data_IF_351852540513
#
_entry.id   IF_351852540513
#
_cell.length_a   1.000
_cell.length_b   1.000
_cell.length_c   1.000
_cell.angle_alpha   90.00
_cell.angle_beta   90.00
_cell.angle_gamma   90.00
#
_symmetry.space_group_name_H-M   'P 1'
#
loop_
_entity.id
_entity.type
_entity.pdbx_description
1 polymer ?
#
# COMPACT_ATOMS: atom_id res chain seq x y z
N UNK A 1 7.59 34.10 21.44
CA UNK A 1 5.66 33.51 22.13
C UNK A 1 5.49 32.54 20.81
N UNK A 2 6.36 32.49 20.03
CA UNK A 2 5.90 31.77 18.47
C UNK A 2 6.52 29.81 18.92
N UNK A 3 7.17 29.74 18.99
CA UNK A 3 8.41 28.64 19.24
C UNK A 3 7.31 28.06 20.00
N UNK A 4 6.63 27.94 21.30
CA UNK A 4 5.84 26.58 21.42
C UNK A 4 4.17 26.83 21.21
N UNK A 5 4.03 28.18 20.53
CA UNK A 5 2.56 28.12 19.88
C UNK A 5 2.74 26.41 18.56
N UNK A 6 3.96 26.55 17.83
CA UNK A 6 4.85 26.07 17.02
C UNK A 6 4.66 24.16 17.37
N UNK A 7 5.50 24.31 18.39
CA UNK A 7 5.45 23.05 19.27
C UNK A 7 4.06 22.22 19.63
N UNK A 8 3.16 22.81 20.27
CA UNK A 8 1.66 22.64 20.42
C UNK A 8 1.02 22.00 19.25
N UNK A 9 1.30 22.80 17.91
CA UNK A 9 0.25 22.28 16.83
C UNK A 9 1.04 21.18 16.00
N UNK A 10 2.46 21.27 16.14
CA UNK A 10 3.03 19.43 16.31
C UNK A 10 2.03 18.66 16.83
N UNK A 11 2.14 18.59 18.51
CA UNK A 11 1.80 17.48 19.62
C UNK A 11 0.20 17.37 18.76
N UNK A 12 -0.77 18.41 18.29
CA UNK A 12 -2.33 18.50 17.86
C UNK A 12 -2.30 17.31 16.69
N UNK A 13 -1.26 17.66 15.54
CA UNK A 13 -1.12 17.64 14.68
C UNK A 13 -0.71 15.81 14.64
N UNK A 14 0.11 15.71 15.43
CA UNK A 14 1.07 14.48 15.90
C UNK A 14 -0.39 13.52 16.11
N UNK A 15 -0.95 13.33 17.17
CA UNK A 15 -2.04 13.22 18.06
C UNK A 15 -3.54 12.92 17.05
N UNK A 16 -3.64 13.83 15.76
CA UNK A 16 -4.97 13.53 15.61
C UNK A 16 -4.43 12.24 13.95
N UNK A 17 -3.10 12.48 13.66
CA UNK A 17 -2.43 11.10 12.90
C UNK A 17 -2.70 9.96 13.85
N UNK A 18 -1.81 9.74 15.01
CA UNK A 18 -2.42 8.70 15.86
C UNK A 18 -3.97 8.11 15.93
N UNK A 19 -4.90 9.10 16.04
CA UNK A 19 -6.47 8.74 16.14
C UNK A 19 -7.07 7.82 15.17
N UNK A 20 -6.13 8.00 13.84
CA UNK A 20 -6.46 7.55 12.46
C UNK A 20 -6.17 5.80 12.66
N UNK A 21 -4.88 5.38 13.24
CA UNK A 21 -4.30 4.39 13.79
C UNK A 21 -5.77 3.25 14.74
N UNK A 22 -5.87 4.16 15.51
CA UNK A 22 -6.91 3.62 16.58
C UNK A 22 -8.23 2.21 15.84
N UNK A 23 -8.42 2.71 15.01
CA UNK A 23 -9.64 2.08 14.25
C UNK A 23 -9.99 0.44 14.59
N UNK A 24 -8.35 -0.21 14.13
CA UNK A 24 -8.19 -1.70 14.47
C UNK A 24 -8.03 -1.97 16.07
N UNK A 25 -7.02 -1.27 16.75
CA UNK A 25 -6.67 -2.15 18.19
C UNK A 25 -8.59 -2.05 18.51
N UNK A 26 -9.60 -0.87 18.22
CA UNK A 26 -10.72 -0.58 18.84
C UNK A 26 -11.69 -1.85 18.40
N UNK A 27 -11.16 -2.54 17.43
CA UNK A 27 -12.51 -3.66 16.61
C UNK A 27 -11.86 -4.74 17.54
N UNK A 28 -10.52 -5.00 17.27
CA UNK A 28 -10.07 -6.33 18.18
C UNK A 28 -10.27 -6.03 19.89
N UNK A 29 -10.32 -5.22 21.00
CA UNK A 29 -11.04 -5.23 22.52
C UNK A 29 -12.53 -5.03 22.24
N UNK A 30 -12.99 -4.21 20.90
CA UNK A 30 -14.78 -4.63 21.00
C UNK A 30 -14.65 -6.24 20.86
N UNK A 31 -14.49 -7.01 20.06
CA UNK A 31 -14.76 -8.00 19.88
C UNK A 31 -13.80 -9.40 21.07
N UNK A 32 -13.51 -8.99 21.84
CA UNK A 32 -12.87 -9.48 22.77
C UNK A 32 -13.16 -9.85 24.49
N UNK A 33 -14.28 -8.16 24.18
CA UNK A 33 -15.10 -8.00 25.37
C UNK A 33 -16.38 -8.42 24.88
N UNK A 34 -16.55 -9.17 23.86
CA UNK A 34 -17.97 -9.74 23.60
C UNK A 34 -17.79 -10.92 23.34
N UNK A 35 -17.01 -11.34 22.98
CA UNK A 35 -16.11 -12.79 22.19
C UNK A 35 -17.21 -13.98 22.14
N UNK A 36 -18.11 -14.20 23.57
CA UNK A 36 -19.26 -15.23 23.75
C UNK A 36 -19.92 -14.73 22.79
N UNK A 37 -20.92 -13.77 23.32
CA UNK A 37 -22.00 -13.12 22.34
C UNK A 37 -21.75 -13.17 20.66
N UNK A 38 -20.73 -12.57 20.38
CA UNK A 38 -20.16 -13.01 18.63
C UNK A 38 -19.60 -14.42 18.28
N UNK A 39 -19.68 -15.61 19.26
CA UNK A 39 -19.62 -16.96 18.71
C UNK A 39 -20.91 -17.43 18.32
N UNK A 40 -21.74 -17.35 19.47
CA UNK A 40 -23.12 -17.83 19.71
C UNK A 40 -23.96 -17.28 18.69
N UNK A 41 -24.35 -15.83 18.22
CA UNK A 41 -25.10 -15.34 17.78
C UNK A 41 -24.32 -14.61 16.59
N UNK A 42 -23.73 -14.33 15.96
CA UNK A 42 -23.31 -13.55 15.24
C UNK A 42 -22.45 -14.70 14.19
N UNK A 43 -21.44 -15.72 15.07
CA UNK A 43 -21.22 -16.47 14.31
C UNK A 43 -22.15 -17.12 12.49
N UNK A 44 -21.09 -16.98 11.52
CA UNK A 44 -21.60 -17.69 10.40
C UNK A 44 -21.23 -19.19 10.36
N UNK A 45 -20.51 -19.58 11.12
CA UNK A 45 -19.58 -20.95 11.43
C UNK A 45 -20.03 -21.65 12.53
N UNK A 46 -21.00 -20.71 13.09
CA UNK A 46 -21.49 -22.01 14.65
C UNK A 46 -21.89 -22.62 14.62
N UNK A 47 -22.06 -23.38 13.85
CA UNK A 47 -22.71 -24.88 13.09
C UNK A 47 -21.91 -26.09 12.79
N UNK A 48 -20.62 -25.71 12.60
CA UNK A 48 -19.87 -26.38 12.20
C UNK A 48 -18.66 -26.06 13.33
N UNK A 49 -19.01 -26.86 14.46
CA UNK A 49 -17.37 -27.10 15.64
C UNK A 49 -16.49 -27.38 14.89
N UNK A 50 -16.10 -28.20 14.45
CA UNK A 50 -14.82 -28.77 13.28
C UNK A 50 -13.83 -27.63 13.29
N UNK A 51 -14.05 -26.76 13.17
CA UNK A 51 -13.56 -25.17 11.91
C UNK A 51 -12.83 -24.70 13.42
N UNK A 52 -13.26 -24.94 14.82
CA UNK A 52 -12.93 -23.92 15.55
C UNK A 52 -13.00 -22.53 15.37
N UNK A 53 -13.98 -21.79 14.80
CA UNK A 53 -14.29 -20.62 14.17
C UNK A 53 -14.43 -19.76 15.47
N UNK A 54 -15.24 -20.02 16.23
CA UNK A 54 -14.72 -19.26 17.48
C UNK A 54 -15.38 -17.27 17.33
N UNK A 55 -16.03 -16.81 15.96
CA UNK A 55 -16.53 -15.62 16.10
C UNK A 55 -15.33 -15.08 15.19
N UNK A 56 -14.11 -15.81 14.43
CA UNK A 56 -13.02 -15.41 13.96
C UNK A 56 -13.27 -14.52 12.48
N UNK A 57 -14.33 -15.46 11.79
CA UNK A 57 -15.13 -14.59 10.80
C UNK A 57 -15.43 -13.13 11.02
N UNK A 58 -16.27 -13.43 11.80
CA UNK A 58 -17.07 -11.70 12.12
C UNK A 58 -15.68 -10.73 12.29
N UNK A 59 -14.86 -11.18 12.42
CA UNK A 59 -13.78 -10.15 13.09
C UNK A 59 -12.83 -9.96 11.77
N UNK A 60 -12.86 -10.97 10.75
CA UNK A 60 -12.70 -10.70 9.76
C UNK A 60 -13.74 -10.50 9.03
N UNK A 61 -14.48 -10.13 9.29
CA UNK A 61 -15.16 -9.04 8.18
C UNK A 61 -15.45 -7.57 8.69
N UNK A 62 -15.15 -7.50 10.07
CA UNK A 62 -15.13 -6.21 10.24
C UNK A 62 -13.90 -5.45 9.80
N UNK A 63 -12.38 -6.11 9.75
CA UNK A 63 -11.28 -6.03 9.06
C UNK A 63 -10.93 -5.53 7.76
N UNK A 64 -12.04 -6.24 7.34
CA UNK A 64 -12.20 -6.22 5.58
C UNK A 64 -13.03 -5.12 5.81
N UNK A 65 -13.67 -4.55 5.98
CA UNK A 65 -14.58 -3.63 6.00
C UNK A 65 -14.07 -2.33 6.34
N UNK A 66 -13.79 -2.04 7.52
CA UNK A 66 -12.24 -0.83 8.05
C UNK A 66 -11.47 -0.92 6.36
N UNK A 67 -10.73 -1.58 5.75
CA UNK A 67 -9.89 -1.26 4.75
C UNK A 67 -10.45 -1.26 3.81
N UNK A 68 -11.38 -1.22 3.67
CA UNK A 68 -12.22 -1.27 2.37
C UNK A 68 -12.83 0.19 2.50
N UNK A 69 -12.99 0.51 3.80
CA UNK A 69 -13.21 2.05 3.67
C UNK A 69 -12.29 2.71 3.44
N UNK A 70 -11.00 2.96 4.00
CA UNK A 70 -9.58 3.29 3.56
C UNK A 70 -9.68 3.53 2.04
N UNK A 71 -9.65 2.31 1.77
CA UNK A 71 -9.15 2.12 -0.08
C UNK A 71 -10.14 2.72 -0.76
N UNK A 72 -11.27 3.02 -0.39
CA UNK A 72 -12.11 3.53 -0.94
C UNK A 72 -12.32 5.29 -0.72
N UNK A 73 -12.16 5.46 0.47
CA UNK A 73 -11.69 7.29 0.51
C UNK A 73 -10.45 7.88 -0.09
N UNK A 74 -9.34 6.40 -0.60
CA UNK A 74 -8.20 6.99 -1.49
C UNK A 74 -8.46 7.01 -3.00
N UNK A 75 -9.11 5.92 -3.51
CA UNK A 75 -9.58 5.97 -4.58
C UNK A 75 -10.36 7.34 -5.32
N UNK A 76 -11.61 7.34 -4.33
CA UNK A 76 -12.36 9.11 -4.58
C UNK A 76 -11.32 9.66 -4.51
N UNK A 77 -10.62 9.85 -4.09
CA UNK A 77 -9.78 11.43 -3.63
C UNK A 77 -8.57 11.13 -5.06
N UNK A 78 -8.38 10.16 -5.75
CA UNK A 78 -7.55 9.71 -6.78
C UNK A 78 -8.23 10.08 -8.69
N UNK A 79 -9.15 9.90 -8.35
CA UNK A 79 -10.75 9.69 -8.55
C UNK A 79 -10.78 11.53 -8.93
N UNK A 80 -10.67 12.45 -8.25
CA UNK A 80 -10.92 13.21 -8.26
C UNK A 80 -10.17 14.43 -8.69
N UNK A 81 -8.62 14.19 -7.80
CA UNK A 81 -7.43 14.47 -8.29
C UNK A 81 -7.08 14.34 -9.89
N UNK A 82 -7.52 13.04 -10.96
CA UNK A 82 -7.45 13.20 -11.82
C UNK A 82 -8.24 13.58 -13.12
N UNK A 83 -9.71 14.24 -12.65
CA UNK A 83 -11.10 14.45 -12.90
C UNK A 83 -10.80 16.15 -13.25
N UNK A 84 -10.05 16.71 -12.46
CA UNK A 84 -9.66 18.19 -11.93
C UNK A 84 -8.33 18.30 -12.79
N UNK A 85 -8.55 17.53 -14.09
CA UNK A 85 -6.72 17.83 -14.56
C UNK A 85 -7.45 19.14 -15.71
N UNK A 86 -6.91 20.34 -15.05
CA UNK A 86 -6.57 21.50 -15.82
C UNK A 86 -6.32 21.43 -17.47
N UNK A 87 -7.08 21.46 -18.39
CA UNK A 87 -6.88 21.17 -19.63
C UNK A 87 -5.44 22.00 -20.26
N UNK A 88 -5.14 23.12 -19.65
CA UNK A 88 -3.92 23.63 -20.33
C UNK A 88 -2.72 23.24 -20.23
N UNK A 89 -2.55 22.08 -19.38
CA UNK A 89 -0.85 21.59 -19.51
C UNK A 89 -0.53 20.03 -20.58
N UNK A 90 -1.65 20.10 -21.70
CA UNK A 90 -1.71 18.74 -22.69
C UNK A 90 -0.35 18.96 -23.54
N UNK A 91 0.13 20.47 -23.63
CA UNK A 91 0.79 20.84 -24.81
C UNK A 91 2.32 21.17 -23.92
N UNK A 92 2.37 21.18 -22.65
CA UNK A 92 4.09 21.22 -22.52
C UNK A 92 5.31 20.21 -22.80
N UNK A 93 5.48 20.44 -24.18
CA UNK A 93 6.54 19.79 -24.65
C UNK A 93 7.88 19.75 -23.33
N UNK A 94 7.73 18.46 -22.48
CA UNK A 94 9.10 18.37 -21.47
C UNK A 94 10.34 18.05 -22.19
N UNK A 95 11.00 19.36 -21.99
CA UNK A 95 12.45 19.52 -22.57
C UNK A 95 13.36 18.93 -21.00
N UNK A 96 13.91 17.86 -21.43
CA UNK A 96 14.67 17.56 -20.53
C UNK A 96 15.67 18.46 -20.74
N UNK A 97 16.58 19.40 -19.66
CA UNK A 97 17.69 20.12 -20.10
C UNK A 97 18.51 18.82 -19.36
N UNK A 98 19.48 18.64 -20.22
CA UNK A 98 20.60 18.03 -19.78
C UNK A 98 21.44 18.93 -19.37
N UNK A 99 21.38 19.48 -18.13
CA UNK A 99 22.17 20.59 -17.43
C UNK A 99 23.66 19.77 -17.73
N UNK A 100 24.47 20.27 -18.42
CA UNK A 100 26.17 19.20 -18.68
C UNK A 100 26.57 19.28 -17.61
N UNK A 101 27.01 18.13 -17.01
CA UNK A 101 27.64 17.46 -16.38
C UNK A 101 28.90 17.05 -17.51
N UNK A 102 29.54 18.59 -16.66
CA UNK A 102 31.15 18.54 -17.49
C UNK A 102 32.09 17.33 -17.16
N UNK A 103 32.85 17.18 -18.38
CA UNK A 103 33.77 16.48 -18.76
C UNK A 103 34.64 15.76 -17.65
N UNK A 104 34.11 14.42 -16.86
CA UNK A 104 35.42 13.72 -16.41
C UNK A 104 36.46 13.04 -17.19
N UNK A 105 37.61 13.74 -17.33
CA UNK A 105 38.43 13.16 -18.03
C UNK A 105 38.49 11.41 -17.71
N UNK A 106 38.12 10.47 -18.65
CA UNK A 106 38.37 9.24 -18.65
C UNK A 106 39.75 8.48 -18.93
N UNK A 107 40.50 8.98 -17.54
CA UNK A 107 41.87 7.75 -17.94
C UNK A 107 41.72 6.62 -18.17
N UNK A 108 42.42 6.12 -19.55
CA UNK A 108 42.13 4.76 -20.08
C UNK A 108 43.00 3.96 -19.14
N UNK A 109 42.13 3.19 -18.17
CA UNK A 109 42.79 1.81 -17.67
C UNK A 109 43.37 0.77 -18.77
N UNK A 110 44.53 0.21 -18.77
CA UNK A 110 44.45 -0.69 -19.66
C UNK A 110 44.18 -2.19 -19.01
N UNK A 111 42.94 -2.43 -18.83
CA UNK A 111 42.58 -3.82 -18.69
C UNK A 111 41.25 -4.14 -19.64
N UNK A 112 41.46 -4.54 -20.62
CA UNK A 112 40.43 -4.86 -21.31
C UNK A 112 40.01 -6.61 -21.24
N UNK A 113 38.64 -6.38 -21.06
CA UNK A 113 37.63 -7.48 -20.46
C UNK A 113 36.83 -7.48 -21.85
N UNK A 114 36.28 -8.51 -22.57
CA UNK A 114 35.09 -8.45 -23.20
C UNK A 114 34.03 -8.28 -22.29
N UNK A 115 33.30 -7.13 -22.58
CA UNK A 115 31.75 -7.11 -22.03
C UNK A 115 30.95 -8.28 -21.89
N UNK A 116 30.75 -9.24 -21.87
CA UNK A 116 29.51 -10.78 -21.73
C UNK A 116 28.31 -9.75 -21.64
N UNK A 117 27.66 -9.06 -23.00
CA UNK A 117 26.36 -8.83 -22.27
C UNK A 117 25.54 -9.89 -22.89
N UNK A 118 24.55 -10.54 -21.61
CA UNK A 118 24.13 -11.34 -21.63
C UNK A 118 22.85 -10.64 -21.72
N UNK A 119 21.74 -11.03 -22.71
CA UNK A 119 21.18 -11.16 -23.24
C UNK A 119 20.18 -11.86 -22.79
N UNK A 120 19.77 -12.11 -21.22
CA UNK A 120 18.61 -12.98 -20.91
C UNK A 120 17.41 -12.65 -19.91
N UNK A 121 16.62 -11.94 -21.26
CA UNK A 121 15.13 -11.24 -20.87
C UNK A 121 14.46 -12.11 -21.59
N UNK A 122 14.53 -13.28 -22.59
CA UNK A 122 13.22 -14.33 -23.35
C UNK A 122 13.34 -15.55 -22.85
N UNK A 123 13.99 -16.21 -21.86
CA UNK A 123 13.56 -17.42 -21.84
C UNK A 123 13.20 -18.09 -19.92
N UNK A 124 12.42 -16.89 -19.58
CA UNK A 124 11.93 -16.79 -18.62
C UNK A 124 9.79 -17.28 -18.53
N UNK A 125 9.62 -17.78 -19.63
CA UNK A 125 8.03 -17.70 -19.88
C UNK A 125 8.28 -19.37 -20.92
N UNK A 126 8.41 -20.43 -20.45
CA UNK A 126 7.90 -21.63 -21.31
C UNK A 126 6.47 -22.00 -20.48
N UNK A 127 5.25 -22.16 -21.12
CA UNK A 127 4.24 -22.70 -20.37
C UNK A 127 4.44 -24.00 -20.23
N UNK A 128 3.89 -25.35 -18.93
CA UNK A 128 4.13 -26.39 -19.38
C UNK A 128 3.29 -27.06 -20.37
N UNK A 129 3.86 -27.91 -21.41
CA UNK A 129 2.53 -28.87 -22.23
C UNK A 129 2.02 -29.78 -21.19
N UNK A 130 0.66 -29.47 -21.59
CA UNK A 130 -0.23 -30.38 -20.87
C UNK A 130 -0.05 -32.09 -22.01
N UNK A 131 0.71 -32.78 -21.06
CA UNK A 131 0.78 -34.05 -21.22
C UNK A 131 -0.56 -35.16 -20.88
N UNK A 132 -1.97 -34.75 -21.47
CA UNK A 132 -2.40 -36.05 -20.69
C UNK A 132 -2.41 -37.60 -20.97
N UNK A 133 -2.73 -38.13 -19.63
CA UNK A 133 -2.37 -39.57 -19.76
C UNK A 133 -4.11 -39.64 -18.88
#
# INVERSE_FOLDING_TARGET
MNATLRTFGVYVLTSLLMLRTLVVPVILVDFELRHDYIAQYLCENRLRPELHCDGKCYLAKKLKAAQEHDEREASQRLVTQLLELPHEHLLTTFTFGLSSWAERELEPTPFLAPVYVHDSLSDCFRPPQTIFC
#
